data_IF_459399808872
#
_entry.id   IF_459399808872
#
_cell.length_a   1.000
_cell.length_b   1.000
_cell.length_c   1.000
_cell.angle_alpha   90.00
_cell.angle_beta   90.00
_cell.angle_gamma   90.00
#
_symmetry.space_group_name_H-M   'P 1'
#
loop_
_entity.id
_entity.type
_entity.pdbx_description
1 polymer ?
#
# COMPACT_ATOMS: atom_id res chain seq x y z
N UNK A 1 -11.62 -6.17 -23.86
CA UNK A 1 -12.23 -7.28 -23.21
C UNK A 1 -13.11 -5.74 -21.98
N UNK A 2 -14.70 -6.10 -21.95
CA UNK A 2 -15.29 -5.02 -21.25
C UNK A 2 -15.46 -4.78 -20.06
N UNK A 3 -15.14 -6.28 -19.17
CA UNK A 3 -15.33 -7.06 -17.90
C UNK A 3 -14.22 -6.62 -17.48
N UNK A 4 -13.24 -6.60 -18.15
CA UNK A 4 -12.02 -5.98 -17.56
C UNK A 4 -12.02 -4.68 -17.13
N UNK A 5 -12.14 -3.83 -18.32
CA UNK A 5 -12.36 -2.77 -17.96
C UNK A 5 -13.18 -2.31 -16.97
N UNK A 6 -14.50 -3.07 -16.90
CA UNK A 6 -15.34 -2.89 -15.61
C UNK A 6 -14.88 -2.98 -13.93
N UNK A 7 -14.03 -3.54 -14.01
CA UNK A 7 -13.61 -4.32 -13.04
C UNK A 7 -12.22 -2.99 -12.61
N UNK A 8 -12.09 -3.23 -13.41
CA UNK A 8 -10.57 -1.77 -13.41
C UNK A 8 -11.21 -1.00 -12.79
N UNK A 9 -11.93 0.12 -13.03
CA UNK A 9 -12.75 1.10 -12.43
C UNK A 9 -13.44 1.14 -11.29
N UNK A 10 -13.96 -0.71 -10.90
CA UNK A 10 -14.38 -0.65 -9.52
C UNK A 10 -13.14 -0.64 -8.55
N UNK A 11 -12.09 -1.07 -9.01
CA UNK A 11 -10.55 -1.59 -7.99
C UNK A 11 -10.38 0.30 -8.13
N UNK A 12 -10.21 1.04 -8.86
CA UNK A 12 -9.81 1.83 -8.82
C UNK A 12 -10.25 3.23 -8.19
N UNK A 13 -11.48 3.22 -7.99
CA UNK A 13 -12.46 3.63 -7.32
C UNK A 13 -12.90 3.47 -5.99
N UNK A 14 -12.49 2.03 -5.44
CA UNK A 14 -12.82 1.65 -3.79
C UNK A 14 -11.49 1.90 -3.58
N UNK A 15 -10.07 2.22 -4.30
CA UNK A 15 -8.99 2.25 -3.84
C UNK A 15 -8.48 3.83 -3.36
N UNK A 16 -9.02 4.32 -4.25
CA UNK A 16 -9.41 5.89 -3.94
C UNK A 16 -10.01 6.20 -2.85
N UNK A 17 -11.50 5.36 -2.56
CA UNK A 17 -12.35 5.65 -1.34
C UNK A 17 -11.31 5.18 -0.04
N UNK A 18 -11.05 4.56 -0.45
CA UNK A 18 -9.56 3.88 1.04
C UNK A 18 -8.24 5.10 0.93
N UNK A 19 -8.21 5.37 0.15
CA UNK A 19 -6.62 6.51 0.42
C UNK A 19 -7.31 7.71 0.95
N UNK A 20 -8.52 8.37 0.19
CA UNK A 20 -9.17 9.23 1.52
C UNK A 20 -9.60 8.74 2.52
N UNK A 21 -10.68 7.80 2.80
CA UNK A 21 -10.63 7.76 4.42
C UNK A 21 -9.63 7.47 5.42
N UNK A 22 -9.05 7.17 4.70
CA UNK A 22 -6.94 6.79 5.31
C UNK A 22 -6.91 7.83 5.88
N UNK A 23 -6.46 9.08 4.54
CA UNK A 23 -5.91 9.93 4.54
C UNK A 23 -6.47 10.97 6.10
N UNK A 24 -8.07 10.87 5.90
CA UNK A 24 -8.93 11.73 7.08
C UNK A 24 -8.47 11.24 8.16
N UNK A 25 -8.54 9.53 8.73
CA UNK A 25 -8.37 8.94 9.49
C UNK A 25 -6.91 9.77 10.27
N UNK A 26 -6.38 9.44 9.43
CA UNK A 26 -4.43 10.16 9.92
C UNK A 26 -4.16 11.35 10.65
N UNK A 27 -5.25 12.55 9.67
CA UNK A 27 -5.37 13.50 9.79
C UNK A 27 -6.15 13.92 11.62
N UNK A 28 -6.95 13.42 11.58
CA UNK A 28 -7.71 14.12 12.84
C UNK A 28 -7.04 12.67 13.98
N UNK A 29 -6.42 11.86 13.82
CA UNK A 29 -5.53 11.25 14.39
C UNK A 29 -4.14 12.04 15.60
N UNK A 30 -3.85 13.15 14.35
CA UNK A 30 -2.54 14.03 14.48
C UNK A 30 -3.32 15.34 14.73
N UNK A 31 -4.56 15.77 15.18
CA UNK A 31 -5.02 16.77 15.57
C UNK A 31 -5.35 16.37 17.10
N UNK A 32 -6.17 15.11 17.12
CA UNK A 32 -6.00 15.04 18.63
C UNK A 32 -4.48 14.59 19.44
N UNK A 33 -3.54 14.38 18.83
CA UNK A 33 -2.23 14.16 19.24
C UNK A 33 -1.67 15.39 19.22
N UNK A 34 -1.79 16.47 18.83
CA UNK A 34 -1.56 17.92 18.73
C UNK A 34 -0.19 17.98 17.69
N UNK A 35 -0.60 17.10 16.69
CA UNK A 35 0.67 16.95 15.57
C UNK A 35 0.34 17.10 14.30
N UNK A 36 0.66 18.27 13.59
CA UNK A 36 0.53 18.76 11.90
C UNK A 36 0.86 17.45 10.94
N UNK A 37 0.17 17.01 10.66
CA UNK A 37 0.09 15.82 9.77
C UNK A 37 -0.36 16.10 8.24
N UNK A 38 0.08 16.17 7.18
CA UNK A 38 -0.48 16.67 5.76
C UNK A 38 0.43 16.04 4.72
N UNK A 39 -0.64 14.85 4.29
CA UNK A 39 -0.07 14.83 2.69
C UNK A 39 -0.55 15.22 1.44
N UNK A 40 0.92 15.61 0.86
CA UNK A 40 1.04 16.05 -0.51
C UNK A 40 0.50 15.74 -1.38
N UNK A 41 -0.16 15.96 -2.28
CA UNK A 41 -1.07 15.43 -3.75
C UNK A 41 -1.78 14.70 -3.58
N UNK A 42 -2.76 14.12 -4.92
CA UNK A 42 -4.01 13.78 -5.13
C UNK A 42 -4.37 12.47 -4.06
N UNK A 43 -5.81 11.70 -4.66
CA UNK A 43 -6.16 10.46 -4.22
C UNK A 43 -5.99 9.47 -5.02
N UNK A 44 -5.84 10.00 -5.81
CA UNK A 44 -5.25 8.43 -7.55
C UNK A 44 -3.89 7.72 -6.57
N UNK A 45 -4.73 6.17 -6.36
CA UNK A 45 -3.40 5.01 -6.35
C UNK A 45 -2.51 5.09 -7.34
N UNK A 46 -1.07 4.78 -7.11
CA UNK A 46 -0.34 4.77 -7.83
C UNK A 46 -0.46 3.27 -8.22
N UNK A 47 -0.24 2.81 -9.55
CA UNK A 47 -0.73 1.13 -10.20
C UNK A 47 0.44 0.39 -9.48
N UNK A 48 1.62 0.50 -8.50
CA UNK A 48 1.87 -0.24 -7.73
C UNK A 48 0.97 -0.44 -6.47
N UNK A 49 0.90 0.70 -5.58
CA UNK A 49 -0.56 0.31 -4.73
C UNK A 49 -1.68 -0.33 -5.60
N UNK A 50 -2.20 -0.41 -6.45
CA UNK A 50 -2.90 -1.21 -6.76
C UNK A 50 -2.84 -2.55 -7.35
N UNK A 51 -1.74 -2.85 -7.35
CA UNK A 51 -0.88 -4.31 -7.26
C UNK A 51 -1.11 -4.57 -6.49
N UNK A 52 -0.43 -4.17 -5.22
CA UNK A 52 -0.19 -4.58 -4.23
C UNK A 52 -1.58 -4.90 -3.28
N UNK A 53 -2.60 -3.83 -3.20
CA UNK A 53 -3.99 -4.36 -2.90
C UNK A 53 -4.74 -5.52 -3.62
N UNK A 54 -4.42 -5.84 -4.55
CA UNK A 54 -4.67 -6.62 -5.64
C UNK A 54 -3.79 -8.04 -4.98
N UNK A 55 -2.95 -7.82 -4.80
CA UNK A 55 -2.19 -8.99 -4.08
C UNK A 55 -2.34 -9.48 -2.59
N UNK A 56 -2.57 -8.25 -2.32
CA UNK A 56 -3.43 -8.64 -0.48
C UNK A 56 -4.89 -9.49 -0.90
N UNK A 57 -5.44 -9.03 -2.01
CA UNK A 57 -7.33 -9.81 -1.69
C UNK A 57 -6.86 -11.10 -2.32
N UNK A 58 -5.74 -11.35 -3.19
CA UNK A 58 -5.51 -12.44 -3.76
C UNK A 58 -4.23 -14.01 -3.70
N UNK A 59 -3.29 -13.19 -2.45
CA UNK A 59 -2.66 -14.35 -2.14
C UNK A 59 -2.50 -14.26 -0.92
N UNK A 60 -2.30 -15.34 0.17
CA UNK A 60 -1.56 -16.00 1.14
C UNK A 60 -0.73 -14.90 2.03
N UNK A 61 0.72 -14.94 1.11
CA UNK A 61 1.43 -13.96 1.41
C UNK A 61 2.05 -12.82 0.61
N UNK A 62 2.37 -11.75 0.91
CA UNK A 62 2.69 -11.03 0.10
C UNK A 62 3.56 -10.32 0.66
N UNK A 63 4.97 -9.86 -0.14
CA UNK A 63 6.39 -9.12 -0.32
C UNK A 63 6.31 -7.76 -0.76
N UNK A 64 6.45 -6.75 -0.49
CA UNK A 64 6.32 -5.52 -1.11
C UNK A 64 8.24 -5.29 -1.43
N UNK A 65 8.41 -5.01 -3.39
CA UNK A 65 9.97 -4.54 -3.07
C UNK A 65 9.62 -3.07 -3.77
N UNK A 66 10.81 -2.19 -3.56
CA UNK A 66 10.96 -1.45 -4.67
C UNK A 66 9.64 0.14 -4.27
N UNK A 67 8.84 0.08 -3.22
CA UNK A 67 7.68 0.71 -2.75
C UNK A 67 9.02 2.11 -2.76
N UNK A 68 8.41 3.39 -3.29
CA UNK A 68 8.90 4.75 -2.75
C UNK A 68 8.08 5.01 -2.05
N UNK A 69 7.99 5.82 -0.54
CA UNK A 69 7.62 6.20 0.61
C UNK A 69 7.17 7.86 0.53
N UNK A 70 8.46 8.25 -0.89
CA UNK A 70 8.34 9.81 -1.09
C UNK A 70 8.06 10.11 -2.18
N UNK A 71 7.36 11.18 -2.81
CA UNK A 71 7.98 11.93 -4.13
C UNK A 71 8.90 12.20 -4.79
N UNK A 72 9.69 11.11 -5.46
CA UNK A 72 10.45 11.57 -6.30
C UNK A 72 10.78 12.25 -7.16
N UNK A 73 10.88 13.82 -7.23
CA UNK A 73 10.62 14.79 -8.21
C UNK A 73 11.74 15.39 -9.02
N UNK A 74 12.90 15.12 -8.63
CA UNK A 74 14.28 15.60 -8.91
C UNK A 74 15.30 14.75 -8.40
N UNK A 75 16.44 14.61 -9.10
CA UNK A 75 17.17 13.65 -8.98
C UNK A 75 18.39 13.82 -7.63
N UNK A 76 18.42 15.60 -7.18
CA UNK A 76 18.90 15.91 -6.25
C UNK A 76 19.01 15.54 -4.85
N UNK A 77 17.41 15.73 -4.63
CA UNK A 77 16.70 15.33 -3.39
C UNK A 77 17.04 14.03 -3.02
N UNK A 78 17.03 12.86 -3.85
CA UNK A 78 16.18 10.98 -3.86
C UNK A 78 17.66 10.41 -3.26
N UNK A 79 17.61 9.92 -2.11
CA UNK A 79 18.62 8.88 -2.38
C UNK A 79 18.39 7.36 -3.83
N UNK A 80 17.93 7.36 -3.96
CA UNK A 80 17.67 6.18 -5.03
C UNK A 80 16.83 7.28 -6.85
N UNK A 81 17.47 6.29 -7.31
CA UNK A 81 16.80 7.13 -8.56
C UNK A 81 15.10 6.75 -8.58
N UNK A 82 14.29 7.35 -9.54
CA UNK A 82 12.91 7.09 -9.32
C UNK A 82 12.55 5.48 -10.10
N UNK A 83 13.06 4.89 -11.36
CA UNK A 83 13.01 3.29 -11.44
C UNK A 83 14.56 2.93 -11.48
N UNK A 84 13.76 1.48 -11.19
CA UNK A 84 15.05 0.69 -10.53
C UNK A 84 16.38 0.53 -12.11
N UNK A 85 15.68 0.48 -13.43
CA UNK A 85 16.31 -0.14 -14.52
C UNK A 85 16.95 1.00 -15.36
N UNK A 86 18.09 1.04 -15.86
CA UNK A 86 18.42 1.86 -16.77
C UNK A 86 18.16 2.27 -18.11
N UNK A 87 18.46 3.18 -18.88
CA UNK A 87 18.20 3.14 -20.35
C UNK A 87 17.19 3.42 -20.86
N UNK A 88 15.89 3.67 -20.18
CA UNK A 88 14.87 3.93 -20.31
C UNK A 88 14.59 5.57 -20.52
N UNK A 89 14.09 6.11 -21.26
CA UNK A 89 12.99 7.36 -21.34
C UNK A 89 12.43 7.72 -20.22
N UNK A 90 12.85 8.43 -19.36
CA UNK A 90 11.97 8.90 -18.38
C UNK A 90 11.78 10.70 -18.28
N UNK A 91 10.73 10.81 -18.65
CA UNK A 91 10.18 12.12 -18.95
C UNK A 91 9.99 12.49 -17.35
N UNK A 92 10.86 13.77 -16.80
CA UNK A 92 11.18 13.76 -15.88
C UNK A 92 9.86 14.16 -15.01
N UNK A 93 8.45 15.37 -16.34
CA UNK A 93 7.50 15.45 -16.22
C UNK A 93 6.43 14.72 -15.62
N UNK A 94 6.54 13.39 -15.70
CA UNK A 94 5.87 12.28 -15.80
C UNK A 94 6.40 11.68 -14.35
N UNK A 95 7.44 11.68 -13.46
CA UNK A 95 7.72 11.26 -12.09
C UNK A 95 6.99 11.71 -10.93
N UNK A 96 6.50 10.79 -10.13
CA UNK A 96 5.88 10.96 -9.13
C UNK A 96 4.76 11.84 -9.22
N UNK A 97 3.85 12.11 -10.20
CA UNK A 97 2.92 12.83 -10.85
C UNK A 97 1.78 13.23 -9.53
N UNK A 98 1.61 14.97 -9.35
CA UNK A 98 0.76 15.16 -8.29
C UNK A 98 -0.61 14.95 -7.99
N UNK A 99 -0.87 14.36 -9.30
CA UNK A 99 -2.80 13.17 -8.70
C UNK A 99 -2.48 12.00 -7.76
N UNK A 100 -0.84 11.45 -7.56
CA UNK A 100 -0.99 10.58 -6.46
C UNK A 100 -0.18 11.27 -5.01
N UNK A 101 -0.38 10.02 -4.29
CA UNK A 101 0.18 10.62 -2.85
C UNK A 101 1.37 9.71 -2.44
N UNK A 102 2.27 9.61 -2.84
CA UNK A 102 3.21 8.49 -2.24
C UNK A 102 3.42 8.41 -1.06
N UNK A 103 3.65 9.51 -0.60
CA UNK A 103 3.53 9.72 1.26
C UNK A 103 2.92 8.76 2.16
N UNK A 104 1.13 9.13 1.15
CA UNK A 104 0.26 8.39 1.97
C UNK A 104 0.20 7.29 1.73
N UNK A 105 0.47 6.48 0.17
CA UNK A 105 0.53 5.08 0.23
C UNK A 105 1.89 4.71 0.62
N UNK A 106 3.11 5.08 0.82
CA UNK A 106 3.93 5.06 1.95
C UNK A 106 3.63 4.54 2.98
N UNK A 107 2.96 5.44 4.07
CA UNK A 107 2.34 5.42 5.35
C UNK A 107 1.52 4.17 5.58
N UNK A 108 0.32 4.43 4.60
CA UNK A 108 -0.28 2.74 4.95
C UNK A 108 0.49 1.47 4.32
N UNK A 109 1.37 1.61 3.36
CA UNK A 109 2.30 0.57 3.44
C UNK A 109 2.95 0.00 4.43
N UNK A 110 3.49 0.77 5.82
CA UNK A 110 4.26 0.54 6.47
C UNK A 110 3.64 0.39 7.82
N UNK A 111 1.94 0.83 7.90
CA UNK A 111 0.83 0.09 9.08
C UNK A 111 0.66 -1.26 8.61
N UNK A 112 0.17 -1.40 6.70
CA UNK A 112 0.42 -3.00 6.71
C UNK A 112 1.26 -3.58 7.01
N UNK A 113 2.55 -3.45 7.29
CA UNK A 113 3.87 -4.01 7.94
C UNK A 113 3.73 -4.33 9.05
N UNK A 114 3.76 -3.12 9.69
CA UNK A 114 3.25 -3.13 11.51
C UNK A 114 2.33 -4.34 11.82
N UNK A 115 1.13 -3.79 11.76
CA UNK A 115 -0.17 -5.12 11.14
C UNK A 115 0.07 -5.95 11.05
N UNK A 116 1.33 -6.63 10.49
CA UNK A 116 1.73 -8.45 9.82
C UNK A 116 0.98 -8.56 8.64
N UNK A 117 0.27 -7.72 7.79
CA UNK A 117 -0.27 -8.40 6.70
C UNK A 117 0.40 -8.20 5.39
N UNK A 118 2.08 -7.68 5.25
CA UNK A 118 2.73 -8.05 4.50
C UNK A 118 3.93 -7.96 4.97
N UNK A 119 5.10 -8.62 3.83
CA UNK A 119 6.63 -7.79 4.39
C UNK A 119 6.95 -6.97 3.39
N UNK A 120 7.95 -5.89 4.08
CA UNK A 120 8.22 -4.93 2.80
C UNK A 120 9.76 -5.29 2.99
N UNK A 121 10.26 -5.49 1.98
CA UNK A 121 11.81 -5.27 1.73
C UNK A 121 12.32 -3.60 1.44
N UNK A 122 13.68 -3.54 2.19
CA UNK A 122 14.24 -2.36 1.59
C UNK A 122 15.36 -2.75 0.64
N UNK A 123 16.32 -1.82 -0.06
CA UNK A 123 17.48 -2.26 -0.37
C UNK A 123 18.52 -1.48 0.35
N UNK A 124 19.07 -2.17 1.70
CA UNK A 124 19.96 -1.98 2.43
C UNK A 124 21.09 -1.00 2.20
N UNK A 125 21.55 -0.20 2.75
CA UNK A 125 22.99 0.68 2.21
C UNK A 125 24.25 -0.19 2.07
N UNK A 126 23.97 -1.33 2.41
CA UNK A 126 25.03 -2.17 2.03
C UNK A 126 24.43 -3.30 1.03
N UNK A 127 25.66 -2.78 -0.05
CA UNK A 127 25.52 -3.61 -1.94
C UNK A 127 24.55 -4.56 -1.72
N UNK A 128 23.51 -4.68 -1.98
CA UNK A 128 22.42 -6.01 -2.86
C UNK A 128 21.87 -6.86 -2.01
N UNK A 129 22.26 -6.99 -0.42
CA UNK A 129 21.23 -7.68 0.58
C UNK A 129 19.71 -6.46 0.81
N UNK A 130 19.00 -7.13 -0.18
CA UNK A 130 17.49 -7.37 0.62
C UNK A 130 17.13 -7.42 2.31
N UNK A 131 17.03 -6.34 3.04
CA UNK A 131 16.67 -6.78 4.15
C UNK A 131 14.85 -6.74 3.90
N UNK A 132 14.63 -7.89 4.13
CA UNK A 132 13.14 -8.32 4.40
C UNK A 132 13.24 -8.72 5.87
N UNK A 133 12.93 -7.21 6.64
CA UNK A 133 12.43 -7.66 7.72
C UNK A 133 11.50 -8.31 7.77
N UNK A 134 11.51 -9.46 8.40
CA UNK A 134 10.20 -10.31 8.97
C UNK A 134 10.12 -10.71 9.63
N UNK A 135 10.29 -9.99 11.18
CA UNK A 135 10.21 -10.01 12.53
C UNK A 135 8.08 -9.92 12.52
N UNK A 136 7.67 -10.95 12.41
CA UNK A 136 7.32 -11.52 13.52
C UNK A 136 6.60 -12.31 12.49
N UNK A 137 6.56 -13.84 11.96
CA UNK A 137 5.58 -14.92 11.72
C UNK A 137 6.62 -16.22 12.34
N UNK A 138 6.90 -16.34 13.18
CA UNK A 138 7.30 -17.92 13.57
C UNK A 138 6.30 -18.57 14.35
N UNK A 139 5.74 -19.47 13.41
CA UNK A 139 4.91 -20.45 14.29
C UNK A 139 5.51 -21.60 14.81
N UNK A 140 6.05 -21.39 15.97
CA UNK A 140 6.77 -22.46 17.01
C UNK A 140 7.03 -21.84 18.31
N UNK A 141 5.68 -22.35 19.09
CA UNK A 141 5.68 -22.79 20.65
C UNK A 141 4.20 -23.03 20.47
N UNK A 142 4.13 -24.41 21.18
CA UNK A 142 3.09 -24.85 21.45
C UNK A 142 2.91 -24.15 23.57
N UNK A 143 2.07 -23.35 24.06
CA UNK A 143 1.40 -23.45 25.17
C UNK A 143 0.52 -22.09 24.64
N UNK A 144 -0.68 -23.05 25.69
CA UNK A 144 -2.16 -22.57 25.57
C UNK A 144 -2.00 -21.47 26.57
N UNK A 145 -2.51 -20.23 26.12
CA UNK A 145 -2.70 -19.51 27.19
C UNK A 145 -4.19 -18.68 25.86
N UNK A 146 -5.32 -18.66 26.78
CA UNK A 146 -6.28 -18.11 26.23
C UNK A 146 -5.83 -16.22 25.67
N UNK A 147 -6.14 -15.87 24.40
CA UNK A 147 -5.76 -14.73 23.93
C UNK A 147 -6.98 -14.58 22.98
N UNK A 148 -7.93 -13.73 23.10
CA UNK A 148 -9.05 -13.51 21.98
C UNK A 148 -8.70 -13.26 20.54
N UNK A 149 -9.04 -14.10 19.62
CA UNK A 149 -8.90 -13.82 18.53
C UNK A 149 -8.86 -12.04 17.95
N UNK A 150 -8.52 -11.37 17.23
CA UNK A 150 -8.94 -10.15 16.87
C UNK A 150 -9.93 -10.72 15.79
N UNK A 151 -11.03 -9.40 15.60
CA UNK A 151 -12.31 -9.97 14.67
C UNK A 151 -11.99 -9.82 13.58
N UNK A 152 -12.25 -11.01 12.99
CA UNK A 152 -12.15 -10.99 11.23
C UNK A 152 -12.53 -9.76 10.45
N UNK A 153 -11.86 -9.19 9.85
CA UNK A 153 -12.48 -8.23 9.29
C UNK A 153 -13.72 -8.69 8.13
N UNK A 154 -14.67 -8.54 8.64
CA UNK A 154 -16.14 -9.33 8.49
C UNK A 154 -16.91 -7.95 8.28
N UNK A 155 -16.54 -6.70 7.70
CA UNK A 155 -17.14 -5.86 7.34
C UNK A 155 -17.03 -4.88 6.00
N UNK A 156 -16.41 -5.71 5.21
CA UNK A 156 -16.45 -5.30 3.99
C UNK A 156 -17.96 -6.05 2.97
N UNK A 157 -18.91 -5.55 3.53
CA UNK A 157 -20.60 -5.80 2.51
C UNK A 157 -19.83 -5.48 1.26
N UNK A 158 -19.66 -6.76 0.45
CA UNK A 158 -19.62 -7.19 -0.84
C UNK A 158 -21.65 -7.50 -1.43
N UNK A 159 -22.28 -6.71 -2.44
CA UNK A 159 -23.39 -6.75 -2.59
C UNK A 159 -23.42 -8.24 -3.13
N UNK A 160 -24.64 -9.08 -2.00
CA UNK A 160 -24.70 -10.32 -2.72
C UNK A 160 -25.77 -10.34 -3.90
N UNK A 161 -25.10 -11.14 -4.47
CA UNK A 161 -25.36 -11.33 -6.16
C UNK A 161 -26.47 -12.62 -5.86
N UNK A 162 -27.20 -11.85 -5.93
CA UNK A 162 -28.69 -12.57 -6.45
C UNK A 162 -28.72 -13.26 -8.10
N UNK A 163 -29.02 -14.87 -7.80
CA UNK A 163 -28.99 -15.87 -8.48
C UNK A 163 -30.35 -15.79 -9.13
N UNK A 164 -30.82 -14.99 -10.57
CA UNK A 164 -31.96 -15.52 -11.12
C UNK A 164 -31.94 -16.71 -11.63
N UNK A 165 -32.12 -17.59 -11.50
CA UNK A 165 -32.78 -18.64 -12.38
C UNK A 165 -34.23 -18.72 -12.56
N UNK A 166 -34.68 -18.19 -13.63
CA UNK A 166 -35.73 -18.93 -14.22
C UNK A 166 -35.81 -18.46 -15.91
#
# INVERSE_FOLDING_TARGET
>A
DVDVALLSVQIMGQMRELLESYRLARELEAVASSRQLSFKGGTAPSTGFVGLYTALATCSHVTAYGFSRQANRNTKSSSYPYHYFKNYADAEELRAHPHHSFTLEGDLLMRLFALGALQVCEVGKLAGLHNCSADTFSTSDSNERQGRAPPALSTLNLPERTSNHH
#
